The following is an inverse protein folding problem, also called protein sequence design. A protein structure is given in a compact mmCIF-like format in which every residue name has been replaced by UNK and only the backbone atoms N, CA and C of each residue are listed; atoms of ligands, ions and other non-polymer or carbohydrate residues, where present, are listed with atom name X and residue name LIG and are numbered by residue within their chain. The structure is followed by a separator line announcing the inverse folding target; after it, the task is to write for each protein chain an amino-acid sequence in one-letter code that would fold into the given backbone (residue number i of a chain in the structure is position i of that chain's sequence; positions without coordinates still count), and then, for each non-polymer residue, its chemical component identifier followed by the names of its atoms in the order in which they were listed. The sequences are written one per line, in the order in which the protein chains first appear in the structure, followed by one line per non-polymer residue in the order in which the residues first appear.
data_IF_108325815495
#
_entry.id   IF_108325815495
#
_cell.length_a   1.000
_cell.length_b   1.000
_cell.length_c   1.000
_cell.angle_alpha   90.00
_cell.angle_beta   90.00
_cell.angle_gamma   90.00
#
_symmetry.space_group_name_H-M   'P 1'
#
loop_
_entity.id
_entity.type
_entity.pdbx_description
1 polymer ?
#
# COMPACT_ATOMS: atom_id res chain seq x y z
N UNK A 1 8.74 39.85 -10.49
CA UNK A 1 8.90 38.88 -12.11
C UNK A 1 10.32 38.67 -11.83
N UNK A 2 10.20 37.25 -11.65
CA UNK A 2 10.18 36.01 -11.04
C UNK A 2 10.87 35.19 -10.53
N UNK A 3 11.09 34.00 -9.68
CA UNK A 3 10.02 33.15 -9.32
C UNK A 3 10.70 32.46 -8.44
N UNK A 4 10.42 32.32 -7.34
CA UNK A 4 10.64 31.69 -5.82
C UNK A 4 10.43 30.41 -6.36
N UNK A 5 10.80 29.33 -6.62
CA UNK A 5 10.46 28.05 -6.58
C UNK A 5 10.25 27.67 -4.68
N UNK A 6 9.07 27.20 -4.71
CA UNK A 6 8.68 27.06 -4.07
C UNK A 6 9.00 25.43 -3.33
N UNK A 7 10.70 25.18 -2.87
CA UNK A 7 10.88 23.94 -2.69
C UNK A 7 9.71 23.61 -1.25
N UNK A 8 9.12 22.58 -1.63
CA UNK A 8 8.32 22.19 -0.93
C UNK A 8 9.17 21.30 0.05
N UNK A 9 8.58 21.44 1.78
CA UNK A 9 9.86 20.38 2.30
C UNK A 9 9.55 18.78 2.35
N UNK A 10 11.02 18.41 2.35
CA UNK A 10 10.88 16.75 2.32
C UNK A 10 9.51 15.93 3.42
N UNK A 11 9.37 17.19 4.27
CA UNK A 11 8.13 16.09 5.22
C UNK A 11 6.94 16.14 4.56
N UNK A 12 6.35 16.74 3.24
CA UNK A 12 5.16 17.04 2.95
C UNK A 12 5.01 15.58 2.27
N UNK A 13 6.30 14.77 1.62
CA UNK A 13 6.13 14.19 0.68
C UNK A 13 6.01 12.43 1.70
N UNK A 14 6.49 12.29 2.66
CA UNK A 14 5.83 11.36 3.38
C UNK A 14 5.21 10.97 4.16
N UNK A 15 4.47 12.34 4.54
CA UNK A 15 3.19 11.60 4.97
C UNK A 15 1.85 10.93 3.73
N UNK A 16 2.12 11.88 2.67
CA UNK A 16 1.26 11.43 1.32
C UNK A 16 1.79 10.23 1.25
N UNK A 17 2.70 9.57 1.67
CA UNK A 17 3.10 8.31 1.04
C UNK A 17 2.53 7.56 2.10
N UNK A 18 2.84 7.58 3.49
CA UNK A 18 2.37 7.24 4.74
C UNK A 18 0.81 6.66 4.31
N UNK A 19 -0.03 7.80 4.02
CA UNK A 19 -1.29 7.69 3.53
C UNK A 19 -1.84 7.07 2.62
N UNK A 20 -0.90 6.30 0.98
CA UNK A 20 -1.19 5.22 0.39
C UNK A 20 -0.90 4.22 1.22
N UNK A 21 0.25 3.82 1.69
CA UNK A 21 0.60 2.38 2.05
C UNK A 21 -0.35 2.29 3.06
N UNK A 22 -1.09 3.00 3.98
CA UNK A 22 -1.93 2.61 4.72
C UNK A 22 -2.92 2.33 4.01
N UNK A 23 -3.81 2.91 3.18
CA UNK A 23 -4.58 2.61 2.37
C UNK A 23 -4.27 1.10 1.56
N UNK A 24 -3.25 0.74 0.88
CA UNK A 24 -2.67 -0.34 0.54
C UNK A 24 -3.07 -1.42 1.55
N UNK A 25 -2.47 -1.29 2.80
CA UNK A 25 -2.59 -2.40 3.74
C UNK A 25 -4.15 -2.60 4.18
N UNK A 26 -5.13 -1.27 4.63
CA UNK A 26 -6.20 -1.05 4.65
C UNK A 26 -7.21 -1.97 3.86
N UNK A 27 -7.15 -2.35 2.56
CA UNK A 27 -7.58 -2.80 1.22
C UNK A 27 -7.38 -4.38 1.45
N UNK A 28 -5.64 -4.54 1.92
CA UNK A 28 -5.71 -6.41 2.29
C UNK A 28 -6.44 -6.82 3.80
N UNK A 29 -6.58 -5.76 4.36
CA UNK A 29 -7.29 -5.86 5.69
C UNK A 29 -9.00 -6.49 4.90
N UNK A 30 -9.60 -5.70 3.84
CA UNK A 30 -10.51 -5.90 3.50
C UNK A 30 -10.52 -7.18 2.72
N UNK A 31 -9.61 -7.50 1.95
CA UNK A 31 -9.59 -9.12 1.24
C UNK A 31 -8.70 -10.35 2.40
N UNK A 32 -9.02 -9.49 3.51
CA UNK A 32 -8.07 -10.86 4.50
C UNK A 32 -6.68 -11.56 4.01
N UNK A 33 -6.38 -10.88 3.39
CA UNK A 33 -4.74 -10.57 3.45
C UNK A 33 -4.00 -10.13 3.83
N UNK A 34 -2.60 -10.79 4.41
CA UNK A 34 -1.85 -10.36 5.31
C UNK A 34 -0.93 -9.45 4.65
N UNK A 35 -0.44 -8.23 5.12
CA UNK A 35 0.44 -6.97 4.41
C UNK A 35 1.53 -7.68 4.08
N UNK A 36 2.07 -8.55 3.80
CA UNK A 36 3.71 -9.29 3.29
C UNK A 36 3.81 -8.04 2.25
N UNK A 37 5.52 -7.67 2.93
CA UNK A 37 6.00 -6.45 1.72
C UNK A 37 5.91 -6.77 0.24
N UNK A 38 5.52 -7.85 0.07
CA UNK A 38 5.91 -8.16 -1.24
C UNK A 38 3.92 -8.36 -1.98
N UNK A 39 3.51 -8.54 -1.24
CA UNK A 39 1.95 -8.09 -1.56
C UNK A 39 1.66 -6.85 -1.58
N UNK A 40 1.92 -6.08 0.10
CA UNK A 40 1.55 -4.74 0.11
C UNK A 40 2.11 -3.55 -1.27
N UNK A 41 3.73 -3.92 -1.61
CA UNK A 41 4.34 -3.58 -2.97
C UNK A 41 3.12 -3.32 -4.00
N UNK A 42 2.87 -4.64 -4.39
CA UNK A 42 1.74 -4.85 -5.96
C UNK A 42 0.64 -4.24 -5.35
N UNK A 43 0.14 -4.34 -4.31
CA UNK A 43 -1.24 -3.15 -3.72
C UNK A 43 -1.17 -1.77 -4.28
N UNK A 44 0.08 -1.07 -3.77
CA UNK A 44 0.43 0.33 -3.87
C UNK A 44 0.50 0.41 -5.31
N UNK A 45 1.18 -0.30 -5.90
CA UNK A 45 1.48 -0.42 -8.10
C UNK A 45 -0.31 -0.30 -8.27
N UNK A 46 -1.10 -1.58 -7.97
CA UNK A 46 -2.60 -1.30 -8.33
C UNK A 46 -3.41 0.08 -8.11
N UNK A 47 -3.14 -0.03 -7.11
CA UNK A 47 -4.01 1.53 -6.64
C UNK A 47 -3.64 3.10 -7.36
N UNK A 48 -2.02 2.99 -7.41
CA UNK A 48 -1.43 3.71 -8.42
C UNK A 48 -2.27 3.38 -9.99
N UNK A 49 -2.37 2.60 -11.13
CA UNK A 49 -2.65 2.68 -11.85
C UNK A 49 -4.71 2.38 -11.80
N UNK A 50 -5.34 2.09 -10.95
CA UNK A 50 -6.50 2.40 -10.80
C UNK A 50 -6.99 3.91 -10.58
N UNK A 51 -5.56 4.08 -10.11
CA UNK A 51 -6.24 6.04 -9.64
C UNK A 51 -6.03 6.68 -10.92
N UNK A 52 -5.57 6.10 -12.13
CA UNK A 52 -4.84 6.66 -13.21
C UNK A 52 -6.39 6.01 -14.09
N UNK A 53 -6.58 5.17 -14.26
CA UNK A 53 -8.04 4.57 -15.15
C UNK A 53 -8.92 5.21 -14.54
N UNK A 54 -9.52 5.74 -13.44
CA UNK A 54 -10.50 6.17 -13.17
C UNK A 54 -11.02 7.89 -13.78
N UNK A 55 -9.07 8.35 -13.43
CA UNK A 55 -9.32 9.93 -14.01
C UNK A 55 -9.36 9.62 -15.64
N UNK A 56 -8.44 9.12 -16.37
CA UNK A 56 -9.10 8.86 -17.68
C UNK A 56 -10.86 9.11 -18.12
N UNK A 57 -11.41 8.40 -17.39
CA UNK A 57 -12.82 8.15 -17.72
C UNK A 57 -13.58 9.42 -17.23
N UNK A 58 -13.12 10.18 -16.44
CA UNK A 58 -13.51 11.77 -16.05
C UNK A 58 -12.98 13.13 -16.75
N UNK A 59 -11.95 13.11 -17.24
CA UNK A 59 -11.81 14.84 -17.58
C UNK A 59 -10.67 14.31 -19.45
N UNK A 60 -11.04 14.93 -20.22
CA UNK A 60 -10.10 14.90 -21.41
C UNK A 60 -9.61 16.35 -21.44
N UNK A 61 -9.09 16.62 -20.08
CA UNK A 61 -8.17 17.83 -20.22
C UNK A 61 -6.80 17.55 -19.77
N UNK A 62 -5.73 17.90 -20.07
CA UNK A 62 -4.44 18.13 -19.89
C UNK A 62 -3.87 18.28 -18.79
N UNK A 63 -3.12 17.27 -18.02
CA UNK A 63 -2.82 16.60 -17.36
C UNK A 63 -1.15 16.15 -17.48
N UNK A 64 -0.14 17.47 -17.56
CA UNK A 64 1.68 17.01 -17.06
C UNK A 64 2.40 17.13 -16.20
N UNK A 65 1.34 17.01 -14.90
CA UNK A 65 1.94 17.18 -13.36
C UNK A 65 1.25 16.71 -12.34
N UNK A 66 0.84 15.06 -12.40
CA UNK A 66 -0.08 14.69 -11.57
C UNK A 66 0.55 13.18 -11.65
N UNK A 67 1.86 12.71 -11.53
CA UNK A 67 1.80 11.59 -10.76
C UNK A 67 1.39 11.53 -9.47
N UNK A 68 0.74 10.38 -8.91
CA UNK A 68 0.72 11.08 -7.26
C UNK A 68 1.60 9.59 -6.61
N UNK A 69 2.45 10.61 -5.22
CA UNK A 69 3.26 10.31 -4.88
C UNK A 69 3.83 8.94 -4.71
N UNK A 70 2.76 8.11 -4.43
CA UNK A 70 2.66 6.51 -4.48
C UNK A 70 3.19 5.90 -5.58
N UNK A 71 2.94 6.98 -6.82
CA UNK A 71 3.24 5.77 -7.96
C UNK A 71 4.89 6.63 -8.33
N UNK A 72 5.05 7.78 -7.92
CA UNK A 72 6.40 8.30 -7.75
C UNK A 72 7.61 7.35 -7.10
N UNK A 73 7.05 7.07 -6.05
CA UNK A 73 7.10 6.15 -4.95
C UNK A 73 7.63 4.60 -5.10
N UNK A 74 6.65 4.51 -5.91
CA UNK A 74 6.33 2.94 -6.53
C UNK A 74 7.00 2.34 -8.08
N UNK A 75 7.76 3.75 -8.20
CA UNK A 75 8.52 4.08 -10.31
C UNK A 75 9.96 4.28 -9.56
N UNK A 76 10.19 4.76 -8.26
CA UNK A 76 11.63 5.34 -7.72
C UNK A 76 12.23 4.60 -6.94
N UNK A 77 11.31 4.20 -6.01
CA UNK A 77 11.76 3.37 -4.69
C UNK A 77 11.78 1.69 -4.94
N UNK A 78 12.44 0.73 -5.45
CA UNK A 78 11.89 -0.49 -5.28
C UNK A 78 12.20 -1.22 -4.44
N UNK A 79 12.96 -0.79 -3.40
CA UNK A 79 13.49 -1.70 -2.23
C UNK A 79 12.78 -1.87 -1.23
N UNK A 80 12.02 -2.85 -0.59
CA UNK A 80 11.57 -3.58 0.39
C UNK A 80 11.87 -3.01 1.97
N UNK A 81 13.18 -2.47 1.78
CA UNK A 81 13.54 -1.46 2.60
C UNK A 81 12.89 -0.51 3.06
N UNK A 82 13.15 0.48 1.87
CA UNK A 82 12.77 1.74 1.78
C UNK A 82 11.16 1.78 2.41
N UNK A 83 10.79 0.51 2.12
CA UNK A 83 8.90 0.42 2.06
C UNK A 83 8.87 0.20 3.84
N UNK A 84 9.83 -0.37 4.19
CA UNK A 84 9.79 -1.06 5.57
C UNK A 84 10.37 0.41 6.53
N UNK A 85 11.24 1.01 6.33
CA UNK A 85 11.59 2.34 6.81
C UNK A 85 10.52 3.34 7.36
N UNK A 86 9.80 3.67 6.20
CA UNK A 86 8.63 4.73 5.78
C UNK A 86 7.48 3.93 6.81
N UNK A 87 7.16 2.44 7.43
CA UNK A 87 6.29 2.08 8.37
C UNK A 87 6.93 1.80 9.44
N UNK A 88 8.01 1.59 9.64
CA UNK A 88 8.69 1.84 10.97
C UNK A 88 8.88 2.90 11.93
N UNK A 89 8.57 4.35 10.60
CA UNK A 89 8.30 5.37 11.41
C UNK A 89 7.19 6.11 11.37
N UNK A 90 5.90 5.21 11.03
CA UNK A 90 4.68 5.98 11.26
C UNK A 90 4.05 5.15 12.23
N UNK A 91 3.41 6.10 13.17
CA UNK A 91 2.51 5.97 14.75
C UNK A 91 1.36 4.91 14.40
N UNK A 92 0.78 4.73 13.24
CA UNK A 92 -0.39 4.08 12.64
C UNK A 92 -0.04 2.58 12.23
N UNK A 93 1.39 2.62 11.76
CA UNK A 93 1.43 1.09 11.30
C UNK A 93 2.78 0.25 12.65
N UNK A 94 2.63 -0.61 12.17
CA UNK A 94 3.60 -2.06 12.62
C UNK A 94 4.33 -2.77 11.66
N UNK A 95 5.93 -2.93 12.05
CA UNK A 95 6.29 -3.92 10.87
C UNK A 95 6.56 -5.07 12.15
N UNK A 96 6.39 -5.76 10.95
CA UNK A 96 6.67 -7.42 11.83
C UNK A 96 7.45 -8.46 11.02
N UNK A 97 8.74 -8.84 11.83
CA UNK A 97 9.71 -9.90 10.70
C UNK A 97 8.69 -10.84 10.78
N UNK A 98 9.29 -11.78 9.44
CA UNK A 98 9.15 -12.48 9.52
C UNK A 98 9.70 -13.63 8.61
N UNK A 99 9.56 -14.69 8.75
CA UNK A 99 10.45 -15.83 8.59
C UNK A 99 10.75 -15.93 6.93
N UNK A 100 12.13 -16.58 6.31
CA UNK A 100 12.56 -15.90 5.29
C UNK A 100 12.90 -14.41 4.67
N UNK A 101 13.31 -13.88 5.43
CA UNK A 101 13.51 -12.23 5.57
C UNK A 101 12.29 -11.25 5.07
N UNK A 102 11.34 -11.58 4.65
CA UNK A 102 9.80 -10.70 4.98
C UNK A 102 9.81 -10.10 6.24
N UNK A 103 8.84 -9.18 6.05
CA UNK A 103 8.20 -8.73 7.12
C UNK A 103 6.89 -8.31 6.70
N UNK A 104 5.31 -8.07 7.40
CA UNK A 104 4.39 -8.02 7.29
C UNK A 104 4.39 -6.17 8.07
N UNK A 105 3.14 -5.75 7.23
CA UNK A 105 2.80 -4.30 7.90
C UNK A 105 1.29 -3.98 8.22
N UNK A 106 0.86 -4.65 9.39
CA UNK A 106 -0.36 -4.36 10.51
C UNK A 106 -0.57 -2.59 10.62
N UNK A 107 -1.47 -2.83 10.95
CA UNK A 107 -2.31 -1.61 11.45
C UNK A 107 -2.15 -1.64 12.63
N UNK A 108 -1.65 -0.62 13.82
CA UNK A 108 -1.58 -0.53 15.23
C UNK A 108 -3.24 -0.97 16.05
N UNK A 109 -3.22 -1.84 16.55
CA UNK A 109 -4.56 -1.74 17.69
C UNK A 109 -5.86 -2.17 16.87
N UNK A 110 -5.25 -3.20 15.18
CA UNK A 110 -6.40 -3.66 14.54
C UNK A 110 -6.04 -4.97 14.76
N UNK A 111 -7.67 -5.68 15.32
CA UNK A 111 -7.59 -7.57 15.33
C UNK A 111 -7.34 -7.91 13.86
N UNK A 112 -6.49 -8.52 13.31
CA UNK A 112 -6.31 -9.56 12.08
C UNK A 112 -6.86 -10.29 11.72
N UNK A 113 -8.27 -10.90 11.08
CA UNK A 113 -8.26 -12.49 10.79
C UNK A 113 -7.94 -13.06 9.33
N UNK A 114 -6.77 -12.90 9.16
CA UNK A 114 -6.03 -13.36 7.70
C UNK A 114 -6.61 -14.70 7.71
N UNK A 115 -6.20 -14.51 6.17
CA UNK A 115 -6.28 -16.75 5.41
C UNK A 115 -5.59 -16.88 5.84
N UNK A 116 -5.30 -17.97 6.50
CA UNK A 116 -4.09 -18.92 6.59
C UNK A 116 -4.31 -19.90 5.49
N UNK A 117 -3.46 -19.22 4.35
CA UNK A 117 -3.41 -20.95 3.09
C UNK A 117 -2.81 -21.61 3.31
N UNK A 118 -1.79 -22.11 4.35
CA UNK A 118 -1.10 -23.56 4.29
C UNK A 118 -2.46 -24.41 5.88
N UNK A 119 -3.25 -23.43 5.86
CA UNK A 119 -3.67 -24.34 6.84
C UNK A 119 -4.78 -25.23 6.89
N UNK A 120 -4.58 -26.80 7.35
CA UNK A 120 -5.27 -27.94 7.18
C UNK A 120 -6.22 -27.82 7.82
N UNK A 121 -6.80 -26.97 7.84
CA UNK A 121 -8.79 -26.96 8.81
C UNK A 121 -9.05 -25.71 7.60
N UNK A 122 -9.69 -26.19 6.80
CA UNK A 122 -10.61 -25.54 5.95
C UNK A 122 -11.60 -24.46 6.87
N UNK A 123 -12.16 -23.39 6.94
CA UNK A 123 -13.29 -22.92 7.26
C UNK A 123 -14.10 -22.30 7.16
N UNK A 124 -14.29 -22.72 5.47
CA UNK A 124 -15.40 -22.51 4.57
C UNK A 124 -16.31 -24.09 4.52
N UNK A 125 -17.38 -23.62 5.19
CA UNK A 125 -18.50 -25.15 4.90
C UNK A 125 -18.48 -25.60 3.51
N UNK A 126 -18.54 -27.09 3.71
CA UNK A 126 -18.45 -27.89 2.56
C UNK A 126 -19.51 -27.78 1.44
N UNK A 127 -20.39 -27.00 1.87
CA UNK A 127 -21.71 -26.40 0.85
C UNK A 127 -20.86 -25.28 0.27
N UNK A 128 -20.06 -24.49 0.43
CA UNK A 128 -19.57 -23.45 -0.33
C UNK A 128 -18.87 -24.03 -1.70
N UNK A 129 -18.53 -24.99 -0.73
CA UNK A 129 -17.42 -25.67 -2.59
C UNK A 129 -18.50 -26.64 -3.33
N UNK A 130 -19.43 -26.65 -2.85
CA UNK A 130 -20.58 -28.00 -3.61
C UNK A 130 -21.60 -26.70 -4.84
N UNK A 131 -21.03 -27.41 -6.10
CA UNK A 131 -21.73 -26.54 -6.73
C UNK A 131 -23.38 -26.54 -7.29
#
# INVERSE_FOLDING_TARGET
LADAEASLPAEESDWEAEADVRQAVQSLYDDRLKPYGRILRKRLVELAEQSEQARDLQDEGEAQDRISPAARWAAGSNSSLDLRRLCEGSDSLQVVDEDGGEFSVLLRGMESDFVHIYSEVDPYPAEFWAE
#
